data_IF_172479875102
#
_entry.id   IF_172479875102
#
_cell.length_a   1.000
_cell.length_b   1.000
_cell.length_c   1.000
_cell.angle_alpha   90.00
_cell.angle_beta   90.00
_cell.angle_gamma   90.00
#
_symmetry.space_group_name_H-M   'P 1'
#
loop_
_entity.id
_entity.type
_entity.pdbx_description
1 polymer ?
#
# COMPACT_ATOMS: atom_id res chain seq x y z
N UNK A 1 2.23 5.57 20.99
CA UNK A 1 3.82 5.45 20.69
C UNK A 1 4.81 5.98 21.05
N UNK A 2 5.28 7.57 21.50
CA UNK A 2 5.96 7.91 22.30
C UNK A 2 6.15 7.44 23.81
N UNK A 3 5.41 7.22 24.47
CA UNK A 3 4.45 6.45 25.73
C UNK A 3 5.81 4.87 26.07
N UNK A 4 4.77 4.55 25.12
CA UNK A 4 5.15 2.92 24.99
C UNK A 4 6.99 2.68 24.88
N UNK A 5 7.57 3.65 24.31
CA UNK A 5 9.22 3.92 23.60
C UNK A 5 9.51 4.06 24.82
N UNK A 6 9.06 5.20 25.54
CA UNK A 6 9.58 6.10 26.69
C UNK A 6 9.73 4.92 27.85
N UNK A 7 8.52 4.05 27.69
CA UNK A 7 8.30 2.93 28.97
C UNK A 7 9.12 1.59 28.55
N UNK A 8 9.53 1.47 27.45
CA UNK A 8 10.07 0.27 26.93
C UNK A 8 11.63 0.81 25.61
N UNK A 9 12.23 1.50 26.34
CA UNK A 9 13.49 1.91 25.42
C UNK A 9 14.22 0.73 24.78
N UNK A 10 14.24 0.90 23.48
CA UNK A 10 14.79 -0.17 22.36
C UNK A 10 14.00 -1.45 22.05
N UNK A 11 12.75 -1.11 22.80
CA UNK A 11 11.75 -2.82 22.11
C UNK A 11 11.38 -2.19 20.74
N UNK A 12 11.45 -3.51 20.13
CA UNK A 12 10.94 -3.53 18.70
C UNK A 12 9.10 -3.69 18.55
N UNK A 13 8.62 -2.26 18.32
CA UNK A 13 7.03 -2.29 17.84
C UNK A 13 6.58 -2.67 16.70
N UNK A 14 5.93 -3.54 16.37
CA UNK A 14 4.89 -3.53 15.12
C UNK A 14 3.79 -2.87 15.27
N UNK A 15 3.53 -2.21 13.72
CA UNK A 15 1.80 -1.74 13.74
C UNK A 15 1.23 -2.40 12.07
N UNK A 16 0.00 -3.09 12.95
CA UNK A 16 -0.71 -3.51 12.52
C UNK A 16 -2.15 -2.56 11.22
N UNK A 17 -2.74 -3.21 10.70
CA UNK A 17 -3.99 -2.30 10.13
C UNK A 17 -3.04 -1.12 9.60
N UNK A 18 -1.92 -0.81 8.57
CA UNK A 18 -1.35 0.05 8.67
C UNK A 18 -1.08 0.34 7.44
N UNK A 19 -2.19 -0.17 6.39
CA UNK A 19 -2.52 0.66 4.94
C UNK A 19 -2.55 1.77 4.86
N UNK A 20 -2.03 2.38 3.90
CA UNK A 20 -2.15 4.02 3.64
C UNK A 20 -3.78 4.19 2.69
N UNK A 21 -4.13 3.09 2.16
CA UNK A 21 -5.80 3.53 1.38
C UNK A 21 -5.28 4.57 0.17
N UNK A 22 -4.55 4.18 -1.03
CA UNK A 22 -4.13 5.00 -2.21
C UNK A 22 -4.86 4.86 -2.74
N UNK A 23 -5.55 6.63 -2.68
CA UNK A 23 -7.01 7.02 -3.68
C UNK A 23 -7.23 7.02 -4.64
N UNK A 24 -5.81 7.07 -5.85
CA UNK A 24 -5.80 6.60 -7.15
C UNK A 24 -6.37 5.17 -7.10
N UNK A 25 -6.01 4.02 -6.75
CA UNK A 25 -6.81 2.87 -6.65
C UNK A 25 -7.69 2.65 -6.21
N UNK A 26 -8.48 3.59 -5.18
CA UNK A 26 -10.14 3.24 -5.04
C UNK A 26 -10.96 3.68 -6.16
N UNK A 27 -10.07 5.29 -6.71
CA UNK A 27 -11.05 5.48 -7.62
C UNK A 27 -10.98 4.59 -9.00
N UNK A 28 -9.62 4.03 -9.20
CA UNK A 28 -9.76 3.19 -10.15
C UNK A 28 -10.57 2.28 -9.68
N UNK A 29 -10.94 1.29 -8.77
CA UNK A 29 -11.80 0.15 -8.68
C UNK A 29 -13.39 1.02 -8.54
N UNK A 30 -13.55 2.00 -8.34
CA UNK A 30 -15.19 2.97 -8.80
C UNK A 30 -15.04 3.02 -10.07
N UNK A 31 -14.26 3.44 -10.70
CA UNK A 31 -14.81 3.78 -12.13
C UNK A 31 -14.92 2.65 -12.97
N UNK A 32 -14.37 1.30 -12.73
CA UNK A 32 -14.56 0.02 -13.09
C UNK A 32 -14.85 -1.09 -13.22
N UNK A 33 -16.56 -0.76 -12.23
CA UNK A 33 -17.22 -1.51 -11.59
C UNK A 33 -16.67 -2.23 -10.30
N UNK A 34 -15.90 -1.23 -9.19
CA UNK A 34 -16.17 -1.75 -7.98
C UNK A 34 -16.44 -0.86 -7.14
N UNK A 35 -16.92 -0.65 -5.95
CA UNK A 35 -17.93 -0.13 -4.79
C UNK A 35 -16.99 -0.56 -3.89
N UNK A 36 -16.42 1.21 -3.45
CA UNK A 36 -15.33 1.16 -2.15
C UNK A 36 -16.07 2.51 -1.56
N UNK A 37 -17.26 2.42 -1.09
CA UNK A 37 -17.09 3.83 -0.03
C UNK A 37 -16.55 3.66 1.14
N UNK A 38 -15.71 4.51 1.59
CA UNK A 38 -15.46 4.86 3.26
C UNK A 38 -13.86 4.33 2.83
N UNK A 39 -13.49 4.07 1.86
CA UNK A 39 -12.31 3.68 1.98
C UNK A 39 -10.67 4.61 2.17
N UNK A 40 -10.99 4.59 3.73
CA UNK A 40 -9.79 5.72 4.27
C UNK A 40 -8.59 4.95 5.08
N UNK A 41 -7.54 5.28 5.07
CA UNK A 41 -6.30 4.24 5.30
C UNK A 41 -6.13 5.22 6.22
N UNK A 42 -4.13 5.09 6.67
CA UNK A 42 -3.66 5.58 7.76
C UNK A 42 -2.67 7.10 6.76
N UNK A 43 -2.82 7.71 7.29
CA UNK A 43 -2.01 8.91 6.53
C UNK A 43 -0.36 8.44 6.76
N UNK A 44 0.44 8.40 5.39
CA UNK A 44 1.46 8.68 5.38
C UNK A 44 2.42 9.01 6.22
N UNK A 45 2.25 10.28 6.36
CA UNK A 45 3.40 11.20 7.10
C UNK A 45 3.17 10.90 8.29
N UNK A 46 2.29 10.09 9.04
CA UNK A 46 1.99 9.56 10.61
C UNK A 46 2.74 8.00 10.29
N UNK A 47 2.77 7.43 9.05
CA UNK A 47 3.67 6.11 9.28
C UNK A 47 4.97 6.80 9.61
N UNK A 48 5.53 7.67 8.46
CA UNK A 48 6.76 8.26 8.34
C UNK A 48 7.05 8.57 10.05
N UNK A 49 6.48 9.30 10.67
CA UNK A 49 7.14 9.84 11.83
C UNK A 49 6.92 8.53 12.83
N UNK A 50 6.08 7.46 12.55
CA UNK A 50 6.15 5.97 13.48
C UNK A 50 7.36 4.85 13.37
N UNK A 51 7.92 5.36 11.66
CA UNK A 51 9.22 4.28 11.70
C UNK A 51 10.17 5.25 11.68
N UNK A 52 10.16 6.73 12.11
CA UNK A 52 11.36 7.04 13.34
C UNK A 52 11.57 6.68 14.48
N UNK A 53 10.34 6.16 15.37
CA UNK A 53 10.40 5.85 16.81
C UNK A 53 10.36 4.25 16.88
N UNK A 54 10.78 3.74 17.52
CA UNK A 54 10.52 2.37 17.95
C UNK A 54 9.79 1.03 17.18
N UNK A 55 9.22 1.81 16.15
CA UNK A 55 8.66 0.82 15.00
C UNK A 55 9.67 0.28 13.92
N UNK A 56 9.45 -0.84 14.25
CA UNK A 56 10.82 -1.40 13.06
C UNK A 56 10.18 -2.26 11.90
N UNK A 57 8.58 -2.54 12.19
CA UNK A 57 7.95 -3.07 10.95
C UNK A 57 6.18 -2.99 11.20
N UNK A 58 6.06 -2.61 9.60
CA UNK A 58 5.09 -2.12 9.17
C UNK A 58 4.20 -2.80 8.79
N UNK A 59 2.40 -3.69 8.86
CA UNK A 59 1.82 -4.16 8.10
C UNK A 59 1.07 -3.56 6.91
N UNK A 60 1.77 -3.46 5.61
CA UNK A 60 0.85 -3.29 4.53
C UNK A 60 0.50 -4.75 3.63
N UNK A 61 -0.82 -4.37 3.47
CA UNK A 61 -1.60 -5.70 2.31
C UNK A 61 -2.81 -4.79 1.50
N UNK A 62 -3.55 -4.04 2.26
CA UNK A 62 -4.78 -3.60 1.60
C UNK A 62 -4.20 -2.86 0.71
N UNK A 63 -3.24 -1.76 0.74
CA UNK A 63 -2.68 -1.07 -0.63
C UNK A 63 -2.17 -1.90 -1.63
N UNK A 64 -1.42 -3.03 -1.71
CA UNK A 64 -1.28 -4.12 -2.50
C UNK A 64 -2.52 -4.73 -3.36
N UNK A 65 -3.46 -5.16 -2.19
CA UNK A 65 -4.55 -5.72 -2.96
C UNK A 65 -5.47 -4.62 -3.88
N UNK A 66 -5.66 -2.98 -3.31
CA UNK A 66 -6.10 -2.02 -3.87
C UNK A 66 -5.82 -1.89 -5.31
N UNK A 67 -3.79 -1.77 -5.42
CA UNK A 67 -2.71 -1.92 -6.68
C UNK A 67 -3.25 -2.67 -7.96
N UNK A 68 -3.10 -4.27 -7.52
CA UNK A 68 -3.57 -5.34 -8.29
C UNK A 68 -4.95 -5.35 -8.51
N UNK A 69 -6.02 -5.17 -7.94
CA UNK A 69 -7.87 -4.80 -8.04
C UNK A 69 -7.85 -4.11 -9.32
N UNK A 70 -7.66 -2.52 -8.65
CA UNK A 70 -7.62 -1.32 -9.39
C UNK A 70 -7.20 -2.00 -10.69
N UNK A 71 -5.91 -2.35 -10.99
CA UNK A 71 -5.41 -2.61 -12.29
C UNK A 71 -6.03 -3.57 -13.08
N UNK A 72 -6.29 -4.48 -12.87
CA UNK A 72 -7.03 -5.40 -13.43
C UNK A 72 -7.70 -5.25 -13.92
N UNK A 73 -9.09 -4.60 -13.12
CA UNK A 73 -10.09 -4.28 -13.59
C UNK A 73 -10.59 -3.20 -14.57
N UNK A 74 -9.19 -2.02 -14.82
CA UNK A 74 -8.79 -1.74 -15.54
C UNK A 74 -8.91 -2.35 -16.76
N UNK A 75 -7.49 -2.80 -16.94
CA UNK A 75 -7.51 -3.58 -17.68
C UNK A 75 -8.43 -4.13 -18.52
N UNK A 76 -9.48 -5.43 -17.97
CA UNK A 76 -10.31 -5.64 -18.21
C UNK A 76 -11.19 -5.31 -19.15
N UNK A 77 -11.54 -3.65 -18.45
CA UNK A 77 -13.23 -3.19 -18.64
C UNK A 77 -12.24 -2.41 -19.97
N UNK A 78 -11.13 -1.59 -20.12
CA UNK A 78 -10.41 -1.19 -21.08
C UNK A 78 -10.38 -2.09 -22.54
N UNK A 79 -10.14 -3.68 -22.13
CA UNK A 79 -9.74 -4.48 -23.18
C UNK A 79 -10.75 -5.94 -23.38
N UNK A 80 -11.86 -5.97 -23.38
CA UNK A 80 -12.89 -7.13 -23.89
C UNK A 80 -12.50 -7.88 -24.27
N UNK A 81 -11.56 -8.03 -25.27
CA UNK A 81 -11.13 -9.23 -26.07
C UNK A 81 -10.32 -9.54 -25.82
N UNK A 82 -9.42 -9.14 -24.22
CA UNK A 82 -8.44 -9.78 -23.65
C UNK A 82 -8.95 -11.15 -22.13
N UNK A 83 -7.52 -12.41 -22.70
CA UNK A 83 -8.25 -13.29 -21.74
C UNK A 83 -6.84 -13.40 -21.21
N UNK A 84 -5.74 -13.10 -21.60
CA UNK A 84 -4.44 -13.94 -21.17
C UNK A 84 -4.43 -13.21 -19.78
N UNK A 85 -3.98 -14.03 -19.15
CA UNK A 85 -3.77 -13.86 -17.42
C UNK A 85 -2.15 -12.85 -17.48
N UNK A 86 -1.61 -13.21 -18.63
CA UNK A 86 0.02 -12.56 -18.20
C UNK A 86 -0.03 -10.59 -18.99
N UNK A 87 -1.31 -10.90 -19.87
CA UNK A 87 -1.32 -9.04 -20.27
C UNK A 87 -1.95 -8.25 -19.25
N UNK A 88 -3.05 -8.54 -17.88
CA UNK A 88 -3.68 -8.45 -16.89
C UNK A 88 -2.64 -8.14 -15.89
N UNK A 89 -2.20 -9.01 -15.31
CA UNK A 89 -1.23 -9.06 -14.01
C UNK A 89 0.04 -8.55 -14.89
N UNK A 90 0.93 -8.61 -15.83
CA UNK A 90 1.87 -7.38 -16.18
C UNK A 90 1.95 -6.12 -15.35
N UNK A 91 1.00 -5.36 -16.17
CA UNK A 91 0.55 -4.23 -15.70
C UNK A 91 0.49 -3.87 -13.88
N UNK A 92 -0.78 -5.07 -13.50
CA UNK A 92 -0.88 -4.71 -12.02
C UNK A 92 0.24 -5.35 -10.84
N UNK A 93 1.58 -6.34 -11.41
CA UNK A 93 2.08 -6.75 -10.68
C UNK A 93 3.67 -5.07 -10.92
N UNK A 94 3.44 -4.32 -11.92
CA UNK A 94 4.52 -2.83 -12.11
C UNK A 94 3.87 -1.60 -11.39
N UNK A 95 2.68 -1.97 -11.28
CA UNK A 95 2.28 -1.28 -10.13
C UNK A 95 2.06 -1.73 -8.70
N UNK A 96 2.43 -2.83 -8.20
CA UNK A 96 2.58 -3.02 -6.62
C UNK A 96 3.71 -3.16 -6.66
N UNK A 97 4.70 -3.00 -7.73
CA UNK A 97 6.13 -3.18 -7.74
C UNK A 97 6.78 -1.51 -7.04
N UNK A 98 5.81 -0.50 -7.97
CA UNK A 98 6.25 0.54 -7.94
C UNK A 98 5.80 1.48 -6.56
N UNK A 99 4.20 0.78 -6.34
CA UNK A 99 3.76 1.28 -4.85
C UNK A 99 4.40 1.00 -3.69
N UNK A 100 5.19 -0.48 -3.86
CA UNK A 100 6.65 -0.85 -2.45
C UNK A 100 7.89 -0.18 -2.40
N UNK A 101 7.90 0.46 -3.99
CA UNK A 101 9.13 1.42 -3.62
C UNK A 101 8.83 2.30 -3.36
N UNK A 102 7.60 3.25 -3.93
CA UNK A 102 7.51 4.54 -2.73
C UNK A 102 7.34 4.16 -1.04
N UNK A 103 6.50 2.92 -1.04
CA UNK A 103 6.16 2.76 0.60
C UNK A 103 7.86 2.78 1.18
N UNK A 104 9.02 1.97 0.38
CA UNK A 104 10.47 1.78 1.49
C UNK A 104 11.18 3.45 0.88
N UNK A 105 11.21 3.77 0.27
CA UNK A 105 11.55 4.88 0.10
C UNK A 105 10.89 6.70 0.69
N UNK A 106 9.75 6.66 0.78
CA UNK A 106 8.88 8.07 0.96
C UNK A 106 8.03 7.68 2.06
N UNK A 107 7.79 6.60 2.22
CA UNK A 107 6.94 6.58 3.86
C UNK A 107 7.93 5.67 4.95
N UNK A 108 8.75 4.82 4.79
CA UNK A 108 9.12 3.68 5.59
C UNK A 108 10.66 3.94 5.88
N UNK A 109 11.75 4.91 4.98
CA UNK A 109 12.49 5.74 4.81
C UNK A 109 13.92 3.99 5.36
N UNK A 110 13.87 3.04 4.70
CA UNK A 110 14.20 1.66 4.79
C UNK A 110 15.40 1.46 3.47
N UNK A 111 14.94 2.12 2.23
CA UNK A 111 15.76 2.61 1.15
C UNK A 111 17.48 2.27 1.60
N UNK A 112 17.81 1.48 1.01
CA UNK A 112 19.65 1.47 0.55
C UNK A 112 20.50 0.90 2.11
N UNK A 113 19.05 0.15 2.85
CA UNK A 113 19.56 -0.11 4.52
C UNK A 113 19.61 -1.71 4.26
N UNK A 114 19.98 -2.70 2.81
CA UNK A 114 20.19 -4.16 2.87
C UNK A 114 21.37 -4.55 3.09
#
# INVERSE_FOLDING_TARGET
LKEVSKRLPGFPIVLHGSSSVPQEYVKMINEHGGKMPNAIGVPEDQLREAAKLSVCKINIDSDLRLAMTGTVRAFLDEHPDKFDPREYLKPARANIKELVRHKLVDVLGCAGKA
#
